data_IF_908610710637
#
_entry.id   IF_908610710637
#
_cell.length_a   1.000
_cell.length_b   1.000
_cell.length_c   1.000
_cell.angle_alpha   90.00
_cell.angle_beta   90.00
_cell.angle_gamma   90.00
#
_symmetry.space_group_name_H-M   'P 1'
#
loop_
_entity.id
_entity.type
_entity.pdbx_description
1 polymer ?
#
# COMPACT_ATOMS: atom_id res chain seq x y z
N UNK A 1 -11.49 -8.31 -12.24
CA UNK A 1 -12.27 -7.24 -11.53
C UNK A 1 -13.59 -6.98 -11.24
N UNK A 2 -13.70 -6.36 -10.50
CA UNK A 2 -15.16 -6.03 -9.55
C UNK A 2 -15.46 -4.23 -10.13
N UNK A 3 -16.52 -4.04 -10.14
CA UNK A 3 -17.16 -2.78 -10.52
C UNK A 3 -17.75 -2.09 -8.81
N UNK A 4 -17.31 -0.93 -8.32
CA UNK A 4 -17.33 -0.89 -7.07
C UNK A 4 -17.64 1.20 -7.10
N UNK A 5 -18.76 1.43 -6.71
CA UNK A 5 -19.21 3.05 -6.74
C UNK A 5 -18.36 3.81 -7.88
N UNK A 6 -18.39 3.09 -9.18
CA UNK A 6 -17.54 3.92 -10.50
C UNK A 6 -15.89 3.23 -10.27
N UNK A 7 -15.54 2.76 -9.92
CA UNK A 7 -14.10 2.13 -9.41
C UNK A 7 -14.08 0.41 -10.15
N UNK A 8 -13.44 0.42 -10.77
CA UNK A 8 -12.66 -1.07 -11.16
C UNK A 8 -11.44 -1.43 -10.49
N UNK A 9 -11.80 -2.53 -9.29
CA UNK A 9 -11.23 -2.80 -8.37
C UNK A 9 -10.60 -4.15 -8.85
N UNK A 10 -9.05 -4.92 -8.20
CA UNK A 10 -8.94 -6.05 -8.41
C UNK A 10 -8.62 -6.28 -6.86
N UNK A 11 -8.36 -7.22 -6.47
CA UNK A 11 -8.27 -8.00 -5.27
C UNK A 11 -7.14 -9.05 -4.92
N UNK A 12 -6.33 -8.56 -4.23
CA UNK A 12 -5.26 -9.90 -4.16
C UNK A 12 -6.24 -10.93 -3.41
N UNK A 13 -5.37 -12.32 -3.82
CA UNK A 13 -5.82 -13.78 -3.21
C UNK A 13 -5.68 -13.56 -1.90
N UNK A 14 -5.11 -12.95 -1.52
CA UNK A 14 -5.18 -12.79 0.24
C UNK A 14 -5.71 -12.19 1.01
N UNK A 15 -6.86 -11.11 0.74
CA UNK A 15 -7.22 -10.37 1.16
C UNK A 15 -8.52 -10.89 1.97
N UNK A 16 -9.04 -10.69 2.81
CA UNK A 16 -9.91 -11.81 3.54
C UNK A 16 -11.07 -10.91 3.35
N UNK A 17 -12.23 -11.32 3.88
CA UNK A 17 -13.69 -11.00 3.77
C UNK A 17 -13.75 -9.51 4.19
N UNK A 18 -13.42 -9.05 5.17
CA UNK A 18 -13.43 -8.46 6.31
C UNK A 18 -12.22 -6.82 5.39
N UNK A 19 -11.61 -7.19 5.09
CA UNK A 19 -10.68 -6.22 4.09
C UNK A 19 -11.36 -5.54 2.75
N UNK A 20 -11.84 -7.01 2.14
CA UNK A 20 -12.84 -6.63 0.52
C UNK A 20 -14.03 -5.79 1.28
N UNK A 21 -14.89 -6.37 2.14
CA UNK A 21 -15.94 -5.18 3.15
C UNK A 21 -15.50 -4.09 3.18
N UNK A 22 -14.08 -3.55 3.72
CA UNK A 22 -13.68 -2.30 4.33
C UNK A 22 -13.23 -1.34 3.23
N UNK A 23 -12.58 -2.40 2.39
CA UNK A 23 -12.55 -1.46 0.87
C UNK A 23 -13.71 -1.21 -0.09
N UNK A 24 -14.86 -2.03 0.15
CA UNK A 24 -16.00 -1.63 -0.52
C UNK A 24 -16.67 -0.29 0.02
N UNK A 25 -16.47 -0.39 1.20
CA UNK A 25 -17.65 0.80 2.36
C UNK A 25 -16.60 1.84 1.88
N UNK A 26 -15.05 1.76 2.17
CA UNK A 26 -14.45 3.27 1.55
C UNK A 26 -14.76 3.92 0.14
N UNK A 27 -14.97 2.95 -0.89
CA UNK A 27 -15.63 3.48 -1.68
C UNK A 27 -16.84 4.31 -1.92
N UNK A 28 -17.71 3.39 -1.18
CA UNK A 28 -19.16 4.21 -0.78
C UNK A 28 -19.08 5.34 -0.07
N UNK A 29 -17.87 5.93 0.39
CA UNK A 29 -18.07 6.98 1.57
C UNK A 29 -18.44 6.19 2.99
N UNK A 30 -18.76 5.64 3.07
CA UNK A 30 -19.32 4.83 4.69
C UNK A 30 -18.23 4.52 5.68
N UNK A 31 -17.05 4.99 5.47
CA UNK A 31 -16.33 5.18 6.63
C UNK A 31 -16.34 6.21 7.44
N UNK A 32 -16.19 5.77 9.50
CA UNK A 32 -16.03 6.57 10.21
C UNK A 32 -14.64 6.56 10.81
N UNK A 33 -13.97 6.17 10.92
CA UNK A 33 -12.59 5.95 11.20
C UNK A 33 -11.73 6.02 10.00
N UNK A 34 -11.19 7.42 9.29
CA UNK A 34 -10.00 7.59 8.74
C UNK A 34 -9.82 8.68 8.38
N UNK A 35 -8.17 7.97 9.23
CA UNK A 35 -7.11 9.25 9.13
C UNK A 35 -6.03 9.65 8.04
N UNK A 36 -5.98 11.33 7.53
CA UNK A 36 -5.23 11.42 6.71
C UNK A 36 -3.43 11.26 7.18
N UNK A 37 -2.79 10.23 6.88
CA UNK A 37 -1.23 10.44 7.39
C UNK A 37 -0.90 11.40 6.42
N UNK A 38 -0.72 11.58 5.27
CA UNK A 38 -0.30 12.36 4.51
C UNK A 38 -0.83 13.14 3.07
N UNK A 39 -0.79 14.03 3.01
CA UNK A 39 -2.00 14.72 1.72
C UNK A 39 -0.32 15.77 0.71
N UNK A 40 -0.65 15.63 -0.22
CA UNK A 40 0.24 16.14 -1.40
C UNK A 40 -0.94 15.89 -2.86
N UNK A 41 0.06 17.12 -3.58
CA UNK A 41 -0.91 17.44 -4.67
C UNK A 41 -1.44 16.07 -5.39
N UNK A 42 0.21 15.65 -5.12
CA UNK A 42 -0.07 14.02 -6.68
C UNK A 42 -0.27 12.83 -5.78
N UNK A 43 -0.79 12.90 -4.37
CA UNK A 43 -1.04 11.95 -3.27
C UNK A 43 -1.61 12.07 -2.38
N UNK A 44 -2.40 11.10 -1.42
CA UNK A 44 -2.78 10.77 -0.27
C UNK A 44 -2.91 9.68 0.09
N UNK A 45 -2.30 9.48 1.37
CA UNK A 45 -2.32 8.30 2.24
C UNK A 45 -2.98 8.32 3.28
N UNK A 46 -3.94 7.56 3.71
CA UNK A 46 -4.80 7.32 4.76
C UNK A 46 -4.73 5.92 5.54
N UNK A 47 -5.05 5.68 6.67
CA UNK A 47 -5.50 4.80 7.55
C UNK A 47 -6.96 4.83 7.52
N UNK A 48 -6.97 3.83 6.90
CA UNK A 48 -8.77 3.17 7.39
C UNK A 48 -8.94 2.34 8.07
N UNK A 49 -9.87 2.54 9.15
CA UNK A 49 -10.14 1.23 10.74
C UNK A 49 -11.56 1.21 10.58
N UNK A 50 -12.28 -0.13 10.29
CA UNK A 50 -13.81 -0.52 10.81
C UNK A 50 -13.86 -1.73 10.86
N UNK A 51 -14.59 -1.78 11.84
CA UNK A 51 -15.20 -3.00 11.91
C UNK A 51 -13.95 -4.30 12.28
N UNK A 52 -13.01 -4.21 12.77
CA UNK A 52 -12.14 -4.94 13.25
C UNK A 52 -11.16 -5.36 12.23
N UNK A 53 -10.99 -4.46 11.17
CA UNK A 53 -10.53 -4.54 9.90
C UNK A 53 -9.30 -3.43 9.77
N UNK A 54 -8.02 -2.78 9.18
CA UNK A 54 -7.39 -1.88 9.51
C UNK A 54 -6.37 -2.09 8.09
N UNK A 55 -6.36 -1.00 7.49
CA UNK A 55 -6.16 -1.06 5.97
C UNK A 55 -5.44 0.48 5.71
N UNK A 56 -4.20 0.31 4.94
CA UNK A 56 -4.04 1.60 4.06
C UNK A 56 -4.11 2.23 3.14
N UNK A 57 -4.76 3.12 2.61
CA UNK A 57 -4.81 3.64 1.31
C UNK A 57 -4.14 4.56 0.58
N UNK A 58 -3.29 4.45 -0.70
CA UNK A 58 -2.74 4.95 -1.57
C UNK A 58 -3.22 5.22 -2.38
N UNK A 59 -3.99 6.97 -2.50
CA UNK A 59 -4.58 7.10 -3.78
C UNK A 59 -3.14 8.08 -4.35
N UNK A 60 -3.46 7.90 -5.69
CA UNK A 60 -2.42 8.55 -6.88
C UNK A 60 -3.05 9.35 -7.66
N UNK A 61 -3.06 10.74 -7.90
CA UNK A 61 -3.90 11.80 -8.53
C UNK A 61 -3.03 11.92 -9.68
N UNK A 62 -4.05 11.82 -11.14
CA UNK A 62 -2.93 12.72 -12.66
C UNK A 62 -3.77 13.98 -13.05
N UNK A 63 -3.13 14.84 -12.75
CA UNK A 63 -3.34 16.33 -12.43
C UNK A 63 -3.34 17.04 -14.05
N UNK A 64 -2.75 16.09 -15.29
CA UNK A 64 -1.94 16.88 -15.83
C UNK A 64 -2.52 16.16 -17.30
N UNK A 65 -2.51 16.50 -18.50
CA UNK A 65 -3.01 16.33 -19.72
C UNK A 65 -1.79 15.39 -20.55
N UNK A 66 -0.73 15.08 -20.11
CA UNK A 66 0.70 14.66 -20.75
C UNK A 66 0.75 13.38 -19.56
N UNK A 67 -0.22 13.40 -18.54
CA UNK A 67 -0.06 12.44 -17.78
C UNK A 67 -1.01 11.08 -18.05
N UNK A 68 -2.02 11.78 -18.50
CA UNK A 68 -3.35 11.38 -18.93
C UNK A 68 -3.09 10.34 -20.02
N UNK A 69 -2.13 11.17 -20.68
CA UNK A 69 -1.82 10.64 -22.57
C UNK A 69 -0.56 9.18 -22.20
N UNK A 70 0.06 9.66 -21.03
CA UNK A 70 1.10 8.51 -20.54
C UNK A 70 0.83 7.28 -20.47
N UNK A 71 -0.50 7.08 -20.40
CA UNK A 71 -1.55 6.43 -18.86
C UNK A 71 -2.12 5.49 -20.19
N UNK A 72 -2.12 5.68 -21.44
CA UNK A 72 -2.85 4.87 -23.03
C UNK A 72 -1.90 3.89 -23.19
N UNK A 73 -0.16 4.06 -22.74
CA UNK A 73 0.90 3.46 -22.90
C UNK A 73 1.93 2.77 -22.03
N UNK A 74 0.94 3.01 -20.71
CA UNK A 74 1.58 2.51 -19.37
C UNK A 74 0.42 2.09 -18.53
N UNK A 75 0.69 1.15 -17.39
CA UNK A 75 -0.68 0.62 -16.75
C UNK A 75 -0.47 2.10 -15.48
N UNK A 76 -1.22 2.07 -14.92
CA UNK A 76 -1.53 3.19 -13.59
C UNK A 76 -0.45 2.77 -12.67
N UNK A 77 0.23 3.68 -12.01
CA UNK A 77 0.85 3.87 -10.72
C UNK A 77 0.16 2.71 -9.67
N UNK A 78 -0.58 2.88 -9.08
CA UNK A 78 -1.02 1.63 -8.33
C UNK A 78 -1.13 0.56 -8.83
N UNK A 79 -1.41 0.03 -10.20
CA UNK A 79 -1.68 -1.29 -10.53
C UNK A 79 -0.01 -1.74 -10.62
N UNK A 80 0.94 -0.93 -11.11
CA UNK A 80 2.35 -1.38 -11.14
C UNK A 80 2.94 -1.53 -9.91
N UNK A 81 2.61 -0.99 -8.86
CA UNK A 81 3.17 -0.97 -7.37
C UNK A 81 2.17 -2.33 -6.85
N UNK A 82 0.66 -2.61 -6.85
CA UNK A 82 0.39 -4.06 -6.35
C UNK A 82 1.29 -4.71 -7.34
N UNK A 83 0.91 -4.85 -8.48
CA UNK A 83 2.30 -6.42 -9.06
C UNK A 83 3.38 -6.47 -8.55
N UNK A 84 4.24 -5.64 -7.94
CA UNK A 84 5.43 -5.43 -7.65
C UNK A 84 5.04 -6.02 -5.96
N UNK A 85 4.64 -5.70 -5.56
CA UNK A 85 4.43 -5.75 -3.82
C UNK A 85 3.75 -7.86 -4.16
N UNK A 86 2.59 -7.69 -4.74
CA UNK A 86 2.17 -9.78 -5.06
C UNK A 86 3.32 -10.14 -5.52
N UNK A 87 4.05 -9.74 -6.68
CA UNK A 87 5.64 -10.73 -6.83
C UNK A 87 6.16 -10.48 -5.23
N UNK A 88 6.35 -9.79 -4.82
CA UNK A 88 7.22 -9.82 -3.60
C UNK A 88 6.62 -10.52 -2.65
N UNK A 89 4.91 -10.66 -2.27
CA UNK A 89 4.09 -11.64 -1.28
C UNK A 89 4.14 -12.93 -1.39
N UNK A 90 4.63 -13.08 -2.99
CA UNK A 90 4.69 -14.66 -3.43
C UNK A 90 5.78 -15.17 -3.30
N UNK A 91 6.98 -14.23 -3.76
CA UNK A 91 8.39 -14.75 -3.03
C UNK A 91 8.36 -15.32 -1.99
N UNK A 92 7.76 -14.94 -0.71
CA UNK A 92 7.24 -14.77 0.81
C UNK A 92 8.38 -13.79 1.27
N UNK A 93 8.83 -12.74 0.43
CA UNK A 93 9.67 -11.65 0.73
C UNK A 93 8.90 -10.53 2.01
N UNK A 94 9.12 -10.16 2.79
CA UNK A 94 8.70 -9.88 4.26
C UNK A 94 8.56 -7.92 3.58
N UNK A 95 6.88 -7.81 2.46
CA UNK A 95 6.84 -6.29 2.28
C UNK A 95 5.81 -5.81 2.84
N UNK A 96 5.11 -5.13 2.44
CA UNK A 96 3.43 -4.53 2.48
C UNK A 96 2.65 -5.60 1.94
N UNK A 97 1.72 -6.17 2.37
CA UNK A 97 0.91 -7.09 1.75
C UNK A 97 -0.26 -6.42 0.87
N UNK A 98 -0.21 -6.70 -0.19
CA UNK A 98 -1.40 -5.89 -0.99
C UNK A 98 -2.41 -6.59 -1.19
N UNK A 99 -3.50 -5.50 -0.67
CA UNK A 99 -5.29 -6.12 -0.77
C UNK A 99 -5.78 -6.37 -2.04
N UNK A 100 -5.59 -4.80 -2.59
CA UNK A 100 -6.07 -4.70 -3.49
C UNK A 100 -5.59 -3.60 -4.59
N UNK A 101 -5.76 -3.09 -5.74
CA UNK A 101 -5.39 -1.97 -6.60
C UNK A 101 -7.00 -1.37 -7.19
N UNK A 102 -7.04 -0.34 -7.66
CA UNK A 102 -8.31 0.25 -8.20
C UNK A 102 -7.98 1.19 -8.84
N UNK A 103 -8.95 1.63 -9.75
CA UNK A 103 -8.72 2.66 -10.31
C UNK A 103 -10.24 3.32 -10.78
N UNK A 104 -10.46 4.46 -11.26
CA UNK A 104 -12.01 4.57 -11.31
C UNK A 104 -12.24 5.10 -13.17
N UNK A 105 -12.89 5.02 -13.26
CA UNK A 105 -14.10 4.01 -14.27
C UNK A 105 -14.00 5.20 -15.58
N UNK A 106 -13.80 6.15 -14.68
CA UNK A 106 -14.71 7.13 -16.13
C UNK A 106 -13.12 8.23 -16.55
N UNK A 107 -12.38 9.07 -15.32
CA UNK A 107 -11.64 9.85 -15.68
C UNK A 107 -10.36 9.62 -16.04
N UNK A 108 -10.35 8.34 -15.49
CA UNK A 108 -8.19 7.89 -15.59
C UNK A 108 -7.60 8.99 -15.02
N UNK A 109 -7.61 9.36 -13.49
CA UNK A 109 -7.21 10.41 -12.99
C UNK A 109 -6.49 10.28 -11.70
N UNK A 110 -7.60 9.15 -11.38
CA UNK A 110 -7.07 8.73 -9.94
C UNK A 110 -6.94 6.85 -9.95
N UNK A 111 -6.11 6.32 -9.01
CA UNK A 111 -5.57 4.98 -8.67
C UNK A 111 -5.36 4.86 -7.52
N UNK A 112 -6.22 4.14 -6.93
CA UNK A 112 -5.71 3.63 -5.16
C UNK A 112 -5.09 2.29 -5.44
N UNK A 113 -4.11 2.24 -4.12
CA UNK A 113 -3.49 0.99 -3.65
C UNK A 113 -4.16 0.70 -2.25
N UNK A 114 -4.36 -0.48 -2.22
CA UNK A 114 -4.99 -0.95 -0.70
C UNK A 114 -3.74 -2.04 -0.09
N UNK A 115 -3.40 -1.51 1.02
CA UNK A 115 -2.37 -2.94 1.95
C UNK A 115 -3.18 -3.18 3.08
N UNK A 116 -2.20 -3.93 3.71
CA UNK A 116 -2.88 -4.35 5.14
C UNK A 116 -1.63 -3.69 6.12
N UNK A 117 -2.39 -3.05 7.52
CA UNK A 117 -2.07 -2.52 7.74
C UNK A 117 -0.57 -3.31 9.27
N UNK A 118 0.53 -2.89 9.10
CA UNK A 118 1.28 -3.80 10.04
C UNK A 118 1.77 -3.28 11.05
N UNK A 119 1.58 -3.76 12.02
CA UNK A 119 1.95 -3.59 13.83
C UNK A 119 3.04 -4.11 14.33
N UNK A 120 3.34 -3.53 15.00
CA UNK A 120 4.34 -3.85 15.89
C UNK A 120 5.88 -3.26 15.00
N UNK A 121 5.67 -2.58 13.97
CA UNK A 121 7.16 -1.72 12.87
C UNK A 121 7.71 -0.59 13.44
N UNK A 122 8.81 -0.60 13.56
CA UNK A 122 9.78 0.88 13.42
C UNK A 122 10.12 0.88 11.91
N UNK A 123 10.22 2.42 11.60
CA UNK A 123 11.33 2.73 10.69
C UNK A 123 12.37 2.21 11.14
N UNK A 124 13.42 2.07 9.85
CA UNK A 124 15.01 2.19 10.18
C UNK A 124 15.74 3.49 10.88
N UNK A 125 14.83 4.72 10.94
CA UNK A 125 15.18 5.97 11.15
C UNK A 125 15.03 5.95 12.78
N UNK A 126 13.34 5.52 13.14
CA UNK A 126 13.34 5.63 14.54
C UNK A 126 14.14 4.33 15.27
N UNK A 127 13.96 3.21 14.75
CA UNK A 127 15.19 2.34 15.14
C UNK A 127 16.22 3.09 15.56
N UNK A 128 16.88 3.68 14.82
CA UNK A 128 18.31 4.52 14.43
C UNK A 128 18.31 5.35 15.94
N UNK A 129 17.27 6.30 15.93
CA UNK A 129 17.18 7.46 17.13
C UNK A 129 17.02 6.74 18.33
N UNK A 130 16.09 5.89 17.82
CA UNK A 130 15.10 5.53 19.91
C UNK A 130 16.23 4.60 20.17
N UNK A 131 16.61 3.71 19.73
CA UNK A 131 17.22 1.93 19.90
C UNK A 131 18.59 2.28 19.94
N UNK A 132 19.63 2.30 19.02
CA UNK A 132 20.46 1.93 18.46
C UNK A 132 21.63 1.97 19.63
N UNK A 133 21.72 3.00 20.42
CA UNK A 133 22.87 2.97 21.60
C UNK A 133 22.52 2.39 22.58
N UNK A 134 21.51 1.44 22.89
CA UNK A 134 20.85 1.05 23.69
C UNK A 134 21.14 -0.62 23.68
N UNK A 135 21.21 -0.79 21.98
CA UNK A 135 20.81 -2.36 21.55
C UNK A 135 22.75 -2.88 21.27
N UNK A 136 22.71 -4.11 21.82
CA UNK A 136 23.99 -5.08 21.61
C UNK A 136 24.37 -4.82 20.30
N UNK A 137 25.65 -5.37 20.08
CA UNK A 137 26.42 -5.07 19.17
C UNK A 137 25.75 -6.38 18.57
N UNK A 138 25.38 -7.67 18.81
CA UNK A 138 24.97 -8.82 18.36
C UNK A 138 23.54 -8.79 17.98
N UNK A 139 22.57 -7.80 18.50
CA UNK A 139 21.44 -7.75 17.57
C UNK A 139 21.68 -6.65 16.34
N UNK A 140 22.30 -5.57 16.34
CA UNK A 140 22.98 -5.15 15.39
C UNK A 140 23.26 -5.30 14.28
N UNK A 141 24.16 -6.65 14.49
CA UNK A 141 25.04 -7.29 13.70
C UNK A 141 23.58 -8.18 12.78
N UNK A 142 22.54 -8.76 13.88
CA UNK A 142 21.42 -9.60 12.96
C UNK A 142 20.64 -8.47 12.52
N UNK A 143 20.29 -6.90 12.36
CA UNK A 143 19.62 -6.46 11.69
C UNK A 143 20.66 -6.02 10.47
N UNK A 144 21.77 -5.64 10.50
CA UNK A 144 22.63 -6.04 9.20
C UNK A 144 22.46 -6.88 8.35
N UNK A 145 22.62 -8.15 9.02
CA UNK A 145 22.32 -9.46 8.35
C UNK A 145 20.83 -9.86 7.67
N UNK A 146 20.23 -9.16 8.27
CA UNK A 146 18.68 -9.59 7.99
C UNK A 146 18.73 -8.11 6.49
N UNK A 147 19.15 -7.40 7.19
CA UNK A 147 18.65 -6.37 5.87
C UNK A 147 19.87 -6.90 4.84
N UNK A 148 20.95 -7.23 5.03
CA UNK A 148 21.87 -7.55 3.57
C UNK A 148 21.17 -9.00 2.66
N UNK A 149 20.73 -9.68 3.49
CA UNK A 149 19.72 -10.79 3.10
C UNK A 149 18.40 -10.42 2.32
N UNK A 150 17.61 -9.41 2.59
CA UNK A 150 16.60 -8.74 2.05
C UNK A 150 16.91 -7.94 0.45
N UNK A 151 17.87 -7.39 0.87
CA UNK A 151 18.63 -6.58 -0.38
C UNK A 151 19.23 -7.70 -1.53
N UNK A 152 19.34 -8.82 -1.28
CA UNK A 152 20.27 -9.99 -1.77
C UNK A 152 18.75 -10.57 -2.47
N UNK A 153 17.51 -10.78 -1.89
CA UNK A 153 16.31 -10.61 -2.51
C UNK A 153 15.85 -10.26 -3.40
N UNK A 154 15.90 -9.01 -3.34
CA UNK A 154 15.42 -8.17 -4.06
C UNK A 154 16.16 -7.52 -5.38
N UNK A 155 17.42 -8.05 -5.82
CA UNK A 155 18.45 -8.26 -6.58
C UNK A 155 18.37 -9.48 -7.82
#
# INVERSE_FOLDING_TARGET
MEQVSGWKVEFAPGATTAERQLICEHFQQKILDCLVIKKGHHRKVERVCQSGADIYAKTNFLHNFRAKLRRLFRPCKSKMEFKVLLELYHKGINSLIPLAWAEKSQSFAESILYTRTRDGSLTLEDYWQSSWNRTSNQEKSKVARNWASLMAQLH
#
